data_IF_495185313385
#
_entry.id   IF_495185313385
#
_cell.length_a   1.000
_cell.length_b   1.000
_cell.length_c   1.000
_cell.angle_alpha   90.00
_cell.angle_beta   90.00
_cell.angle_gamma   90.00
#
_symmetry.space_group_name_H-M   'P 1'
#
loop_
_entity.id
_entity.type
_entity.pdbx_description
1 polymer ?
#
# COMPACT_ATOMS: atom_id res chain seq x y z
N UNK A 1 0.90 -68.28 40.18
CA UNK A 1 1.23 -66.25 40.61
C UNK A 1 2.00 -65.90 40.00
N UNK A 2 3.22 -65.91 40.14
CA UNK A 2 4.52 -65.52 40.03
C UNK A 2 4.69 -65.17 38.21
N UNK A 3 4.10 -66.42 37.60
CA UNK A 3 4.04 -66.28 35.95
C UNK A 3 3.18 -65.78 35.13
N UNK A 4 2.34 -65.73 36.18
CA UNK A 4 0.99 -64.75 35.74
C UNK A 4 1.61 -63.07 35.75
N UNK A 5 2.11 -62.44 36.63
CA UNK A 5 2.98 -61.47 37.17
C UNK A 5 4.10 -61.44 35.66
N UNK A 6 4.53 -61.89 35.56
CA UNK A 6 6.00 -61.97 34.76
C UNK A 6 4.85 -61.37 33.39
N UNK A 7 4.46 -61.90 33.35
CA UNK A 7 3.80 -62.14 31.38
C UNK A 7 3.22 -60.76 31.55
N UNK A 8 2.35 -60.30 32.63
CA UNK A 8 1.95 -58.80 32.47
C UNK A 8 2.46 -57.97 31.96
N UNK A 9 3.63 -58.03 33.39
CA UNK A 9 4.89 -56.69 32.71
C UNK A 9 5.65 -56.46 31.46
N UNK A 10 5.44 -58.08 31.28
CA UNK A 10 6.63 -58.35 29.69
C UNK A 10 5.43 -57.64 28.57
N UNK A 11 3.98 -58.35 28.39
CA UNK A 11 3.32 -57.50 27.64
C UNK A 11 3.24 -55.87 28.01
N UNK A 12 3.19 -55.06 29.04
CA UNK A 12 2.88 -53.76 29.27
C UNK A 12 4.42 -53.30 28.50
N UNK A 13 5.36 -54.22 28.99
CA UNK A 13 6.83 -52.90 28.09
C UNK A 13 6.61 -53.13 27.16
N UNK A 14 6.18 -54.39 26.08
CA UNK A 14 6.00 -54.78 24.52
C UNK A 14 5.04 -53.32 23.80
N UNK A 15 3.78 -53.02 24.83
CA UNK A 15 3.15 -52.64 24.29
C UNK A 15 3.33 -50.56 24.48
N UNK A 16 4.34 -50.44 25.42
CA UNK A 16 5.03 -49.04 26.10
C UNK A 16 6.00 -48.65 24.75
N UNK A 17 7.00 -49.54 24.67
CA UNK A 17 7.85 -49.89 23.60
C UNK A 17 7.43 -49.35 22.29
N UNK A 18 6.50 -49.99 21.85
CA UNK A 18 5.64 -49.79 20.67
C UNK A 18 4.94 -48.52 20.70
N UNK A 19 4.20 -48.26 21.39
CA UNK A 19 3.58 -46.87 21.65
C UNK A 19 4.55 -45.67 21.52
N UNK A 20 5.64 -46.04 22.07
CA UNK A 20 6.79 -44.69 22.32
C UNK A 20 7.66 -44.97 20.53
N UNK A 21 7.88 -45.81 19.88
CA UNK A 21 8.24 -46.15 18.71
C UNK A 21 7.42 -45.32 17.91
N UNK A 22 5.80 -45.56 18.19
CA UNK A 22 4.88 -45.10 17.21
C UNK A 22 5.03 -43.45 17.04
N UNK A 23 5.15 -42.96 18.40
CA UNK A 23 5.34 -41.39 18.51
C UNK A 23 6.66 -41.08 17.76
N UNK A 24 7.65 -41.71 18.47
CA UNK A 24 8.67 -41.50 17.60
C UNK A 24 8.80 -41.38 16.15
N UNK A 25 8.01 -41.98 15.39
CA UNK A 25 8.01 -42.26 13.78
C UNK A 25 7.37 -40.99 13.82
N UNK A 26 5.82 -40.87 14.55
CA UNK A 26 4.96 -39.94 13.94
C UNK A 26 5.62 -38.34 14.46
N UNK A 27 6.01 -38.59 15.29
CA UNK A 27 7.09 -36.92 15.18
C UNK A 27 8.40 -36.61 14.35
N UNK A 28 8.77 -38.01 14.04
CA UNK A 28 10.01 -37.49 12.82
C UNK A 28 9.52 -37.54 11.77
N UNK A 29 8.17 -38.04 11.36
CA UNK A 29 7.58 -37.81 9.82
C UNK A 29 6.60 -36.60 9.59
N UNK A 30 6.43 -36.01 11.26
CA UNK A 30 5.70 -34.66 10.77
C UNK A 30 6.74 -33.09 11.12
N UNK A 31 8.18 -33.80 11.71
CA UNK A 31 9.28 -32.76 10.89
C UNK A 31 9.80 -32.71 9.55
N UNK A 32 9.91 -34.29 9.34
CA UNK A 32 9.91 -34.28 7.62
C UNK A 32 8.98 -33.63 6.56
N UNK A 33 7.88 -33.79 6.68
CA UNK A 33 6.70 -33.31 6.63
C UNK A 33 6.38 -31.70 6.46
N UNK A 34 7.12 -31.05 7.78
CA UNK A 34 7.16 -29.96 7.88
C UNK A 34 8.28 -29.12 7.02
N UNK A 35 9.29 -29.80 7.23
CA UNK A 35 10.49 -29.52 6.36
C UNK A 35 10.47 -29.02 4.61
N UNK A 36 9.55 -30.58 4.36
CA UNK A 36 9.30 -30.46 3.17
C UNK A 36 8.52 -29.21 2.52
N UNK A 37 7.26 -28.89 3.28
CA UNK A 37 6.29 -27.88 3.15
C UNK A 37 7.10 -26.51 3.10
N UNK A 38 8.01 -25.96 3.85
CA UNK A 38 9.15 -25.26 3.86
C UNK A 38 9.50 -25.03 2.38
N UNK A 39 10.54 -26.47 2.39
CA UNK A 39 11.21 -26.66 0.87
C UNK A 39 10.62 -26.27 -0.51
N UNK A 40 8.92 -26.59 -0.28
CA UNK A 40 8.52 -26.42 -1.25
C UNK A 40 7.61 -25.20 -1.32
N UNK A 41 7.61 -24.39 -0.49
CA UNK A 41 7.20 -23.08 -0.28
C UNK A 41 8.50 -22.10 -0.92
N UNK A 42 9.90 -22.37 -0.41
CA UNK A 42 11.47 -21.70 -1.25
C UNK A 42 11.28 -21.61 -2.41
N UNK A 43 10.94 -22.98 -3.17
CA UNK A 43 11.28 -23.46 -4.49
C UNK A 43 10.09 -22.91 -5.65
N UNK A 44 9.28 -22.92 -4.76
CA UNK A 44 7.70 -22.14 -5.93
C UNK A 44 8.20 -20.41 -5.55
N UNK A 45 8.57 -19.87 -4.61
CA UNK A 45 8.95 -18.72 -4.96
C UNK A 45 9.95 -18.61 -6.10
N UNK A 46 11.18 -18.76 -5.61
CA UNK A 46 12.07 -19.31 -6.33
C UNK A 46 11.98 -19.17 -8.36
N UNK A 47 10.88 -20.47 -8.23
CA UNK A 47 10.15 -20.72 -9.69
C UNK A 47 9.14 -19.90 -9.97
N UNK A 48 8.43 -19.10 -9.29
CA UNK A 48 7.53 -17.95 -9.86
C UNK A 48 8.82 -16.69 -9.90
N UNK A 49 9.37 -15.94 -9.02
CA UNK A 49 10.11 -14.83 -9.68
C UNK A 49 11.69 -15.14 -10.71
N UNK A 50 11.60 -16.89 -11.16
CA UNK A 50 12.31 -16.91 -12.14
C UNK A 50 11.52 -16.47 -13.44
N UNK A 51 10.45 -16.30 -13.15
CA UNK A 51 9.26 -16.78 -14.18
C UNK A 51 8.43 -15.35 -14.66
N UNK A 52 8.68 -14.25 -15.66
CA UNK A 52 8.52 -12.84 -15.86
C UNK A 52 6.93 -12.82 -16.47
N UNK A 53 5.90 -14.28 -16.53
CA UNK A 53 5.13 -14.14 -16.73
C UNK A 53 4.20 -15.43 -16.17
N UNK A 54 4.84 -15.76 -14.88
CA UNK A 54 4.57 -16.68 -13.59
C UNK A 54 2.99 -16.77 -13.53
N UNK A 55 2.32 -15.58 -13.95
CA UNK A 55 0.92 -15.94 -13.60
C UNK A 55 0.15 -16.71 -15.14
N UNK A 56 0.60 -16.52 -16.26
CA UNK A 56 0.27 -17.10 -17.15
C UNK A 56 0.63 -18.89 -17.13
N UNK A 57 1.66 -18.49 -16.31
CA UNK A 57 2.48 -20.28 -16.27
C UNK A 57 1.82 -21.37 -15.42
N UNK A 58 1.26 -20.44 -14.19
CA UNK A 58 1.18 -21.03 -13.04
C UNK A 58 -1.02 -20.77 -12.70
N UNK A 59 -1.34 -21.58 -13.49
CA UNK A 59 -2.79 -21.44 -13.28
C UNK A 59 -3.31 -22.00 -12.08
N UNK A 60 -5.01 -21.16 -11.48
CA UNK A 60 -5.57 -21.33 -10.32
C UNK A 60 -5.64 -22.93 -10.28
N UNK A 61 -5.69 -22.99 -8.90
CA UNK A 61 -6.02 -24.20 -8.33
C UNK A 61 -5.23 -25.93 -8.95
N UNK A 62 -3.88 -25.43 -9.53
CA UNK A 62 -3.61 -26.44 -10.13
C UNK A 62 -2.11 -26.49 -9.21
N UNK A 63 -2.28 -28.13 -9.22
CA UNK A 63 -0.78 -28.47 -8.14
C UNK A 63 0.14 -28.55 -8.80
N UNK A 64 1.07 -28.03 -8.78
CA UNK A 64 2.44 -28.80 -9.63
C UNK A 64 3.12 -28.60 -8.63
N UNK A 65 3.59 -30.23 -9.52
CA UNK A 65 4.72 -31.23 -8.34
C UNK A 65 5.98 -30.56 -8.41
N UNK A 66 6.96 -30.66 -7.41
CA UNK A 66 8.64 -30.10 -7.11
C UNK A 66 9.19 -31.52 -7.16
N UNK A 67 10.77 -31.21 -7.24
CA UNK A 67 11.78 -32.69 -6.67
C UNK A 67 11.31 -32.97 -5.56
N UNK A 68 11.18 -33.96 -4.59
CA UNK A 68 11.07 -34.86 -4.08
C UNK A 68 12.52 -33.99 -3.18
N UNK A 69 11.87 -33.61 -1.71
CA UNK A 69 13.22 -33.07 -0.88
C UNK A 69 12.89 -34.29 0.40
N UNK A 70 14.11 -34.78 0.71
CA UNK A 70 14.14 -36.36 1.92
C UNK A 70 13.46 -37.10 1.46
N UNK A 71 12.89 -37.54 0.67
CA UNK A 71 11.40 -38.48 -0.30
C UNK A 71 10.38 -38.24 0.37
N UNK A 72 10.35 -36.88 0.85
CA UNK A 72 8.79 -36.24 1.03
C UNK A 72 8.10 -35.86 -0.76
N UNK A 73 7.23 -36.25 -1.31
CA UNK A 73 6.87 -35.48 -2.66
C UNK A 73 6.44 -34.02 -2.17
N UNK A 74 6.49 -33.20 -2.80
CA UNK A 74 6.20 -31.88 -2.72
C UNK A 74 5.66 -31.11 -3.90
N UNK A 75 4.77 -30.18 -3.51
CA UNK A 75 4.09 -29.48 -4.26
C UNK A 75 3.52 -28.01 -4.00
N UNK A 76 3.08 -27.10 -5.25
CA UNK A 76 2.55 -26.01 -4.67
C UNK A 76 1.51 -26.13 -5.54
N UNK A 77 0.53 -25.14 -5.05
CA UNK A 77 -0.62 -24.71 -5.63
C UNK A 77 -0.99 -22.90 -5.61
N UNK A 78 -1.22 -22.46 -6.61
CA UNK A 78 -1.90 -20.92 -6.44
C UNK A 78 -3.30 -20.57 -6.36
N UNK A 79 -3.95 -20.20 -5.36
CA UNK A 79 -5.29 -19.15 -5.46
C UNK A 79 -5.10 -17.74 -5.79
N UNK A 80 -6.34 -17.45 -6.32
CA UNK A 80 -7.06 -16.17 -6.56
C UNK A 80 -8.24 -16.16 -5.77
N UNK A 81 -8.44 -14.97 -5.38
CA UNK A 81 -9.68 -14.59 -4.12
C UNK A 81 -10.79 -15.15 -5.25
N UNK A 82 -10.58 -14.37 -6.91
CA UNK A 82 -11.41 -14.45 -7.49
C UNK A 82 -11.64 -15.67 -8.43
N UNK A 83 -10.73 -16.25 -8.61
CA UNK A 83 -10.57 -17.73 -9.37
C UNK A 83 -9.74 -17.39 -10.52
N UNK A 84 -9.13 -16.32 -11.19
CA UNK A 84 -8.62 -15.82 -12.06
C UNK A 84 -7.03 -15.46 -11.94
N UNK A 85 -6.10 -15.67 -11.89
CA UNK A 85 -4.88 -15.48 -11.77
C UNK A 85 -4.55 -14.74 -12.52
N UNK A 86 -4.41 -14.64 -13.87
CA UNK A 86 -3.91 -13.63 -15.34
C UNK A 86 -4.73 -12.39 -15.18
N UNK A 87 -5.58 -11.87 -14.41
CA UNK A 87 -6.61 -10.72 -15.03
C UNK A 87 -5.87 -9.50 -14.47
N UNK A 88 -5.25 -10.00 -13.12
CA UNK A 88 -4.80 -8.52 -12.50
C UNK A 88 -3.41 -9.16 -12.11
N UNK A 89 -2.43 -8.46 -12.50
CA UNK A 89 -0.87 -9.21 -12.14
C UNK A 89 -0.96 -7.98 -10.48
N UNK A 90 -2.07 -7.50 -10.12
CA UNK A 90 -1.70 -6.43 -8.38
C UNK A 90 -2.71 -7.32 -8.08
N UNK A 91 -2.96 -8.44 -7.88
CA UNK A 91 -4.00 -9.32 -6.94
C UNK A 91 -3.05 -10.12 -6.08
N UNK A 92 -3.31 -10.13 -4.96
CA UNK A 92 -2.28 -10.84 -4.22
C UNK A 92 -3.12 -12.91 -4.23
N UNK A 93 -1.93 -13.24 -4.66
CA UNK A 93 -2.26 -14.79 -4.59
C UNK A 93 -1.77 -15.24 -3.55
N UNK A 94 -2.90 -16.22 -2.80
CA UNK A 94 -2.38 -17.52 -1.97
C UNK A 94 -1.38 -18.22 -2.41
N UNK A 95 -0.68 -18.78 -2.15
CA UNK A 95 0.39 -20.11 -2.04
C UNK A 95 -0.16 -21.21 -1.25
N UNK A 96 -0.11 -21.99 -1.65
CA UNK A 96 -0.30 -23.46 -0.75
C UNK A 96 0.71 -24.03 -0.89
N UNK A 97 1.66 -24.63 -0.43
CA UNK A 97 2.81 -25.88 -0.67
C UNK A 97 2.78 -26.37 0.52
N UNK A 98 2.77 -27.90 -0.25
CA UNK A 98 2.28 -29.09 0.79
C UNK A 98 3.28 -30.02 0.51
N UNK A 99 3.33 -30.77 1.20
CA UNK A 99 4.09 -32.20 1.36
C UNK A 99 3.45 -33.19 2.00
N UNK A 100 3.77 -34.66 1.14
CA UNK A 100 3.38 -35.65 1.08
C UNK A 100 4.28 -36.38 1.41
N UNK A 101 4.35 -37.54 2.91
CA UNK A 101 5.24 -38.73 2.80
C UNK A 101 4.25 -39.66 3.18
N UNK A 102 4.13 -41.04 2.50
CA UNK A 102 3.05 -41.94 2.69
C UNK A 102 1.69 -41.57 2.55
N UNK A 103 0.87 -41.74 3.98
CA UNK A 103 -0.41 -41.43 3.92
C UNK A 103 -0.62 -39.93 5.05
N UNK A 104 0.35 -39.33 4.99
CA UNK A 104 0.89 -38.22 6.07
C UNK A 104 1.18 -36.94 4.51
N UNK A 105 -0.05 -36.26 5.03
CA UNK A 105 0.17 -34.21 4.29
C UNK A 105 0.16 -33.28 5.64
N UNK A 106 1.25 -32.47 5.08
CA UNK A 106 1.27 -31.09 5.33
C UNK A 106 1.57 -30.33 4.65
N UNK A 107 0.51 -28.99 5.09
CA UNK A 107 0.67 -28.24 4.15
C UNK A 107 0.36 -26.81 5.42
N UNK A 108 1.33 -25.17 4.46
CA UNK A 108 1.67 -24.34 4.58
C UNK A 108 0.72 -23.37 3.36
N UNK A 109 0.30 -22.12 4.39
CA UNK A 109 0.02 -21.00 2.88
C UNK A 109 -0.15 -20.13 3.27
N UNK A 110 0.66 -18.94 2.86
CA UNK A 110 1.10 -17.53 2.37
C UNK A 110 0.49 -16.77 1.25
N UNK A 111 0.29 -15.43 1.41
CA UNK A 111 0.32 -14.92 0.32
C UNK A 111 0.99 -14.16 -0.24
N UNK A 112 1.13 -14.10 -1.47
CA UNK A 112 2.01 -13.65 -2.49
C UNK A 112 1.42 -12.40 -2.51
N UNK A 113 2.11 -11.56 -2.44
CA UNK A 113 2.57 -9.81 -2.71
C UNK A 113 3.77 -9.56 -3.22
N UNK A 114 3.34 -8.44 -4.56
CA UNK A 114 4.57 -7.95 -5.40
C UNK A 114 5.63 -7.35 -4.89
N UNK A 115 7.05 -7.45 -4.97
CA UNK A 115 7.89 -6.81 -4.73
C UNK A 115 9.01 -6.65 -6.03
N UNK A 116 8.21 -5.98 -6.75
CA UNK A 116 9.52 -5.68 -7.66
C UNK A 116 9.70 -3.96 -7.71
N UNK A 117 10.85 -3.54 -8.47
CA UNK A 117 11.12 -2.09 -8.26
C UNK A 117 10.04 -1.41 -8.19
N UNK A 118 10.27 0.59 -7.70
CA UNK A 118 9.08 0.94 -7.46
C UNK A 118 8.28 1.50 -9.22
N UNK A 119 7.46 1.80 -8.47
CA UNK A 119 6.82 2.29 -10.04
C UNK A 119 7.67 3.38 -10.55
N UNK A 120 8.60 3.48 -12.09
CA UNK A 120 9.00 5.15 -12.48
C UNK A 120 7.91 6.50 -12.25
N UNK A 121 6.49 5.76 -11.77
CA UNK A 121 5.77 7.42 -11.60
C UNK A 121 6.18 7.81 -10.14
N UNK A 122 6.80 6.80 -9.38
CA UNK A 122 7.48 7.16 -7.58
C UNK A 122 8.93 8.36 -7.76
N UNK A 123 9.33 8.10 -8.97
CA UNK A 123 10.47 8.70 -9.13
C UNK A 123 10.33 10.59 -9.68
N UNK A 124 9.20 10.57 -10.06
CA UNK A 124 8.61 11.88 -10.31
C UNK A 124 8.09 13.03 -9.42
N UNK A 125 8.17 13.98 -9.20
CA UNK A 125 7.17 14.68 -8.05
C UNK A 125 5.30 14.36 -8.24
N UNK A 126 5.27 14.87 -9.82
CA UNK A 126 4.10 15.06 -10.69
C UNK A 126 4.31 13.82 -11.24
N UNK A 127 3.34 12.89 -11.67
CA UNK A 127 3.22 11.87 -13.04
C UNK A 127 1.98 11.82 -13.43
N UNK A 128 1.35 12.38 -13.97
CA UNK A 128 -0.17 12.36 -14.88
C UNK A 128 0.14 11.02 -15.92
N UNK A 129 -0.78 10.33 -15.93
CA UNK A 129 -1.54 9.16 -16.98
C UNK A 129 -2.04 9.98 -18.21
N UNK A 130 -2.23 11.19 -18.05
CA UNK A 130 -2.76 11.79 -19.82
C UNK A 130 -1.58 13.45 -19.64
N UNK A 131 -2.38 14.49 -19.13
CA UNK A 131 -1.60 15.55 -19.49
C UNK A 131 -1.55 16.53 -18.15
N UNK A 132 -0.74 17.55 -18.08
CA UNK A 132 -0.04 18.40 -16.86
C UNK A 132 -0.51 19.77 -18.09
N UNK A 133 -1.19 20.47 -17.46
CA UNK A 133 -1.67 21.82 -17.66
C UNK A 133 -1.30 23.01 -16.79
N UNK A 134 0.00 23.64 -16.83
CA UNK A 134 -0.06 24.81 -16.53
C UNK A 134 -0.68 26.00 -16.64
N UNK A 135 -1.39 26.53 -16.16
CA UNK A 135 -2.33 27.73 -16.31
C UNK A 135 -2.28 29.16 -15.79
N UNK A 136 -2.48 30.39 -16.28
CA UNK A 136 -2.83 31.49 -16.00
C UNK A 136 -2.06 31.95 -14.73
N UNK A 137 -1.32 32.81 -14.72
CA UNK A 137 -0.32 33.16 -13.12
C UNK A 137 0.48 31.97 -12.87
N UNK A 138 0.18 30.38 -12.64
CA UNK A 138 0.92 29.67 -11.43
C UNK A 138 2.24 29.54 -12.08
N UNK A 139 3.18 29.52 -11.20
CA UNK A 139 4.22 29.04 -11.18
C UNK A 139 5.15 27.80 -10.54
N UNK A 140 5.34 26.72 -11.39
CA UNK A 140 5.33 25.68 -11.02
C UNK A 140 6.79 25.41 -10.20
N UNK A 141 6.98 24.94 -9.30
CA UNK A 141 9.02 24.39 -9.16
C UNK A 141 8.89 22.73 -8.69
N UNK A 142 8.77 21.82 -9.68
CA UNK A 142 8.74 20.74 -9.20
C UNK A 142 10.30 20.22 -9.49
N UNK A 143 11.08 19.61 -8.56
CA UNK A 143 11.97 18.77 -8.36
C UNK A 143 12.25 17.27 -7.71
N UNK A 144 12.62 16.35 -8.72
CA UNK A 144 13.28 16.98 -9.68
C UNK A 144 12.82 16.33 -11.08
N UNK A 145 11.72 15.78 -11.08
CA UNK A 145 11.51 16.03 -12.16
C UNK A 145 9.76 16.04 -12.57
N UNK A 146 9.13 16.06 -13.66
CA UNK A 146 7.58 15.88 -13.57
C UNK A 146 7.85 14.62 -15.06
N UNK A 147 6.47 14.04 -15.37
CA UNK A 147 6.25 12.92 -16.04
C UNK A 147 4.31 12.60 -17.06
N UNK A 148 4.52 13.07 -18.07
CA UNK A 148 3.46 13.14 -18.20
C UNK A 148 3.15 11.93 -19.44
N UNK A 149 2.02 11.37 -19.81
CA UNK A 149 2.12 10.08 -20.57
C UNK A 149 1.55 10.80 -21.94
N UNK A 150 0.95 11.86 -21.73
CA UNK A 150 0.45 12.24 -23.37
C UNK A 150 1.10 14.13 -23.70
N UNK A 151 1.21 14.96 -22.58
CA UNK A 151 1.46 15.99 -22.79
C UNK A 151 1.73 16.97 -21.89
N UNK A 152 3.22 17.85 -21.70
CA UNK A 152 2.41 19.20 -20.66
C UNK A 152 2.79 20.38 -21.08
N UNK A 153 1.64 21.35 -20.67
CA UNK A 153 1.26 22.29 -21.69
C UNK A 153 1.04 23.81 -20.59
N UNK A 154 2.07 24.28 -20.87
CA UNK A 154 2.34 25.62 -19.79
C UNK A 154 2.19 27.15 -20.62
N UNK A 155 0.88 27.38 -20.45
CA UNK A 155 0.78 28.61 -21.22
C UNK A 155 0.08 29.60 -20.01
N UNK A 156 1.14 30.66 -20.38
CA UNK A 156 0.89 32.38 -19.11
C UNK A 156 0.78 31.75 -17.96
N UNK A 157 2.00 31.10 -18.12
CA UNK A 157 2.70 30.36 -16.71
C UNK A 157 3.99 30.40 -16.74
N UNK A 158 4.73 29.61 -15.71
CA UNK A 158 6.37 28.95 -15.22
C UNK A 158 6.30 27.64 -15.39
N UNK A 159 7.13 27.07 -15.50
CA UNK A 159 7.56 25.26 -15.00
C UNK A 159 8.91 25.60 -14.75
N UNK A 160 9.29 24.97 -14.03
CA UNK A 160 10.69 24.60 -13.21
C UNK A 160 10.76 23.65 -12.91
N UNK A 161 11.14 22.42 -13.96
CA UNK A 161 11.29 21.11 -13.77
C UNK A 161 11.94 20.65 -14.88
N UNK A 162 12.39 19.57 -14.57
CA UNK A 162 13.38 18.33 -16.24
C UNK A 162 11.49 17.74 -15.84
N UNK A 163 11.09 17.45 -17.66
CA UNK A 163 9.56 17.18 -18.16
C UNK A 163 10.58 16.06 -18.80
N UNK A 164 9.44 15.24 -18.64
CA UNK A 164 9.11 13.80 -19.22
C UNK A 164 8.12 13.41 -20.13
N UNK A 165 7.51 13.64 -21.60
CA UNK A 165 6.50 13.81 -22.15
C UNK A 165 6.69 13.36 -23.55
N UNK A 166 5.84 12.99 -24.00
CA UNK A 166 5.98 13.14 -25.90
C UNK A 166 6.00 14.38 -26.27
N UNK A 167 4.82 15.15 -25.87
CA UNK A 167 5.04 16.27 -26.28
C UNK A 167 5.00 17.39 -24.96
N UNK A 168 5.91 18.53 -25.14
CA UNK A 168 5.97 19.75 -24.50
C UNK A 168 6.07 20.86 -25.00
N UNK A 169 5.01 21.83 -24.71
CA UNK A 169 4.88 23.14 -25.38
C UNK A 169 4.77 24.26 -24.04
N UNK A 170 5.49 25.28 -24.12
CA UNK A 170 5.31 26.42 -23.49
C UNK A 170 6.24 27.26 -22.56
N UNK A 171 5.92 27.74 -21.91
CA UNK A 171 7.17 28.28 -21.03
C UNK A 171 7.30 27.37 -19.74
N UNK A 172 8.61 26.92 -20.03
CA UNK A 172 9.35 26.03 -19.43
C UNK A 172 10.71 26.38 -19.33
N UNK A 173 10.92 26.17 -18.13
CA UNK A 173 12.75 26.08 -17.40
C UNK A 173 13.07 25.06 -16.80
N UNK A 174 13.80 24.15 -17.94
CA UNK A 174 14.59 23.08 -17.67
C UNK A 174 14.93 21.89 -18.34
N UNK A 175 15.51 20.97 -18.52
CA UNK A 175 15.37 19.60 -19.46
C UNK A 175 14.31 19.51 -19.96
N UNK A 176 13.62 18.98 -21.07
CA UNK A 176 12.84 18.05 -22.08
C UNK A 176 13.28 17.17 -22.62
N UNK A 177 12.63 15.90 -22.01
CA UNK A 177 13.19 14.36 -22.51
C UNK A 177 11.76 13.90 -23.04
N UNK A 178 11.75 13.16 -24.18
CA UNK A 178 10.84 12.39 -24.42
C UNK A 178 10.87 11.09 -23.71
N UNK A 179 9.52 10.94 -22.90
CA UNK A 179 9.65 9.62 -22.39
C UNK A 179 9.98 7.89 -23.26
N UNK A 180 10.78 7.61 -22.62
CA UNK A 180 11.21 6.33 -23.46
C UNK A 180 9.93 5.51 -23.18
N UNK A 181 9.58 4.94 -22.27
CA UNK A 181 8.13 4.40 -21.97
C UNK A 181 7.17 5.08 -21.00
N UNK A 182 5.78 5.03 -21.64
CA UNK A 182 4.96 5.28 -20.56
C UNK A 182 4.95 5.41 -19.23
N UNK A 183 5.24 6.32 -18.18
CA UNK A 183 4.71 5.84 -16.97
C UNK A 183 3.68 5.21 -16.15
N UNK A 184 4.43 4.22 -15.61
CA UNK A 184 3.11 2.89 -15.27
C UNK A 184 2.53 4.29 -13.90
N UNK A 185 1.44 4.16 -13.83
CA UNK A 185 0.38 4.65 -12.56
C UNK A 185 -0.15 2.60 -11.49
N UNK A 186 -0.23 3.39 -10.26
CA UNK A 186 -1.36 2.37 -9.47
C UNK A 186 -1.97 1.88 -9.76
N UNK A 187 -2.88 1.19 -9.47
CA UNK A 187 -4.34 0.04 -10.06
C UNK A 187 -5.01 0.96 -9.35
N UNK A 188 -6.18 0.77 -9.10
CA UNK A 188 -7.37 1.24 -8.91
C UNK A 188 -7.76 0.10 -7.40
N UNK A 189 -7.51 -0.78 -7.73
CA UNK A 189 -7.69 -2.04 -6.59
C UNK A 189 -6.77 -1.66 -5.25
N UNK A 190 -5.19 -0.47 -5.60
CA UNK A 190 -4.65 -0.54 -4.28
C UNK A 190 -5.90 0.23 -3.02
N UNK A 191 -6.55 0.95 -3.49
CA UNK A 191 -8.06 1.73 -3.01
C UNK A 191 -8.40 0.52 -1.96
N UNK A 192 -8.67 -0.63 -2.67
CA UNK A 192 -9.31 -2.10 -2.16
C UNK A 192 -8.81 -2.65 -1.01
N UNK A 193 -7.17 -2.71 -1.31
CA UNK A 193 -5.92 -2.92 -0.40
C UNK A 193 -6.24 -2.37 0.91
N UNK A 194 -6.36 -1.04 0.47
CA UNK A 194 -5.60 0.02 2.25
C UNK A 194 -7.28 0.15 2.62
N UNK A 195 -8.36 -0.34 1.69
CA UNK A 195 -9.97 0.22 2.73
C UNK A 195 -10.14 -0.95 3.72
N UNK A 196 -9.26 -2.53 3.31
CA UNK A 196 -9.65 -3.73 3.64
C UNK A 196 -8.43 -3.93 5.38
N UNK A 197 -7.56 -2.81 4.83
CA UNK A 197 -6.74 -2.63 6.27
C UNK A 197 -7.38 -1.36 7.13
N UNK A 198 -7.87 -0.32 6.53
CA UNK A 198 -8.60 0.62 7.29
C UNK A 198 -9.42 0.43 8.26
N UNK A 199 -9.47 1.44 8.72
CA UNK A 199 -10.60 1.74 10.17
C UNK A 199 -11.60 2.47 9.15
N UNK A 200 -13.23 2.47 9.29
CA UNK A 200 -13.56 3.60 8.71
C UNK A 200 -13.56 4.72 9.79
N UNK A 201 -13.98 5.85 9.33
CA UNK A 201 -13.97 6.90 10.29
C UNK A 201 -15.72 6.91 10.24
N UNK A 202 -15.87 7.93 11.46
CA UNK A 202 -17.42 7.96 11.82
C UNK A 202 -17.73 8.81 10.68
N UNK A 203 -19.24 9.06 10.30
CA UNK A 203 -20.13 9.90 9.38
C UNK A 203 -19.68 11.64 9.77
N UNK A 204 -19.03 11.98 8.93
CA UNK A 204 -18.91 13.69 9.03
C UNK A 204 -20.10 14.48 8.91
N UNK A 205 -20.43 15.70 9.78
CA UNK A 205 -20.89 16.62 9.11
C UNK A 205 -21.08 17.05 7.72
N UNK A 206 -22.43 17.53 7.07
CA UNK A 206 -22.85 17.43 5.99
C UNK A 206 -22.76 19.15 5.72
N UNK A 207 -22.21 20.19 5.12
CA UNK A 207 -22.83 21.49 5.38
C UNK A 207 -22.41 22.19 3.62
N UNK A 208 -23.60 21.31 2.73
CA UNK A 208 -22.94 21.15 1.37
C UNK A 208 -22.16 20.19 0.88
N UNK A 209 -21.03 19.69 1.57
CA UNK A 209 -20.15 19.10 1.65
C UNK A 209 -20.15 18.45 2.96
N UNK A 210 -19.51 16.82 2.91
CA UNK A 210 -18.40 16.43 3.97
C UNK A 210 -17.86 16.99 4.54
N UNK A 211 -17.38 17.28 5.73
CA UNK A 211 -16.96 18.37 6.64
C UNK A 211 -15.72 17.56 7.59
N UNK A 212 -14.54 17.85 7.19
CA UNK A 212 -13.36 17.40 8.21
C UNK A 212 -12.42 18.98 8.38
N UNK A 213 -12.61 19.55 9.59
CA UNK A 213 -12.03 20.40 10.03
C UNK A 213 -11.65 20.34 11.22
N UNK A 214 -10.21 20.62 11.65
CA UNK A 214 -10.10 20.50 13.04
C UNK A 214 -9.52 19.19 13.40
N UNK A 215 -9.07 18.68 12.36
CA UNK A 215 -9.05 17.10 12.80
C UNK A 215 -7.38 16.38 13.11
N UNK A 216 -7.22 15.50 14.03
CA UNK A 216 -6.09 14.81 14.03
C UNK A 216 -6.31 13.25 14.15
N UNK A 217 -5.57 12.83 12.73
CA UNK A 217 -5.99 11.52 12.26
C UNK A 217 -3.91 10.72 12.54
N UNK A 218 -3.71 10.03 13.40
CA UNK A 218 -3.01 9.28 13.67
C UNK A 218 -2.66 7.79 14.14
N UNK A 219 -1.63 6.63 14.32
CA UNK A 219 -1.59 5.56 14.47
C UNK A 219 -2.39 5.63 16.11
N UNK A 220 -2.67 6.52 17.03
CA UNK A 220 -2.67 6.71 18.37
C UNK A 220 -3.72 7.57 18.38
N UNK A 221 -4.35 8.29 17.76
CA UNK A 221 -5.42 9.16 17.64
C UNK A 221 -6.41 9.44 16.60
N UNK A 222 -7.39 9.18 16.90
CA UNK A 222 -8.61 9.91 16.49
C UNK A 222 -9.53 10.84 16.78
N UNK A 223 -9.23 11.72 16.37
CA UNK A 223 -10.34 13.27 16.73
C UNK A 223 -11.45 13.21 16.23
N UNK A 224 -11.93 12.66 15.11
CA UNK A 224 -13.15 12.53 14.29
C UNK A 224 -13.95 11.32 15.20
N UNK A 225 -13.97 10.82 16.25
CA UNK A 225 -14.58 10.30 17.46
C UNK A 225 -14.41 8.65 16.35
N UNK A 226 -14.91 7.46 17.11
CA UNK A 226 -14.30 5.83 16.73
C UNK A 226 -13.02 5.41 17.43
N UNK A 227 -12.70 4.41 16.80
CA UNK A 227 -11.60 3.42 17.02
C UNK A 227 -10.34 3.93 16.27
N UNK A 228 -9.24 4.11 16.89
CA UNK A 228 -7.96 3.90 16.23
C UNK A 228 -7.12 2.77 15.44
N UNK A 229 -6.89 3.66 14.25
CA UNK A 229 -5.83 2.00 13.74
C UNK A 229 -4.33 2.19 13.96
N UNK A 230 -3.79 1.17 14.15
CA UNK A 230 -2.33 0.76 14.84
C UNK A 230 -1.19 0.84 13.63
N UNK A 231 -1.78 0.36 12.12
CA UNK A 231 -1.47 1.36 10.89
C UNK A 231 -1.40 2.33 10.62
N UNK A 232 -2.80 3.53 11.40
CA UNK A 232 -2.38 4.42 10.76
C UNK A 232 -3.08 4.60 9.52
N UNK A 233 -4.33 3.41 9.37
CA UNK A 233 -4.92 3.60 7.59
C UNK A 233 -6.49 4.41 8.09
N UNK A 234 -7.08 4.50 7.80
CA UNK A 234 -8.42 5.27 8.05
C UNK A 234 -9.09 5.07 6.35
N UNK A 235 -10.30 5.01 6.33
CA UNK A 235 -11.43 5.29 5.09
C UNK A 235 -12.72 5.89 5.58
N UNK A 236 -12.74 6.91 4.73
CA UNK A 236 -14.24 7.61 4.85
C UNK A 236 -14.76 7.45 3.70
N UNK A 237 -16.27 6.98 3.58
CA UNK A 237 -17.22 6.82 2.68
C UNK A 237 -17.68 8.25 3.07
N UNK A 238 -17.31 8.69 1.31
CA UNK A 238 -18.81 10.14 1.17
C UNK A 238 -19.81 10.32 0.62
N UNK A 239 -20.04 9.07 0.99
CA UNK A 239 -21.93 8.68 0.37
C UNK A 239 -22.51 9.16 -0.66
N UNK A 240 -21.57 9.55 -1.86
CA UNK A 240 -22.10 10.40 -2.86
C UNK A 240 -22.05 11.91 -2.97
N UNK A 241 -21.52 12.81 -1.73
CA UNK A 241 -21.31 13.66 -1.57
C UNK A 241 -19.69 13.90 -1.52
N UNK A 242 -19.69 15.49 -2.20
CA UNK A 242 -18.18 16.20 -2.10
C UNK A 242 -17.41 15.85 -0.30
N UNK A 243 -16.54 16.42 -0.52
CA UNK A 243 -15.63 16.11 0.88
C UNK A 243 -14.79 17.46 0.70
N UNK A 244 -14.77 18.44 1.84
CA UNK A 244 -13.91 19.64 1.87
C UNK A 244 -12.60 19.62 3.40
N UNK A 245 -11.32 18.81 3.43
CA UNK A 245 -10.75 19.00 4.54
C UNK A 245 -9.89 20.12 4.60
N UNK A 246 -9.77 20.61 5.95
CA UNK A 246 -9.31 21.88 6.06
C UNK A 246 -8.72 22.12 7.64
N UNK A 247 -7.57 22.71 7.79
CA UNK A 247 -7.36 23.16 9.09
C UNK A 247 -6.95 21.93 10.32
N UNK A 248 -6.01 20.76 9.53
CA UNK A 248 -5.98 19.39 10.14
C UNK A 248 -4.75 19.16 10.28
N UNK A 249 -4.26 18.16 10.94
CA UNK A 249 -2.73 17.53 11.02
C UNK A 249 -3.43 16.05 11.36
N UNK A 250 -2.45 15.47 9.83
CA UNK A 250 -2.80 14.18 9.77
C UNK A 250 -1.38 13.53 9.71
N UNK A 251 -1.14 12.21 10.09
CA UNK A 251 -0.11 11.39 10.31
C UNK A 251 -0.97 9.81 9.91
N UNK A 252 -1.77 10.48 9.04
CA UNK A 252 -2.30 8.52 8.25
C UNK A 252 -2.06 8.25 6.98
N UNK A 253 -2.92 7.33 6.09
CA UNK A 253 -3.00 7.06 5.23
C UNK A 253 -4.62 7.44 5.37
N UNK A 254 -5.03 8.31 4.48
CA UNK A 254 -6.51 7.98 4.08
C UNK A 254 -6.96 7.64 2.83
N UNK A 255 -8.03 6.90 2.70
CA UNK A 255 -8.83 6.44 1.70
C UNK A 255 -10.09 6.91 1.26
N UNK A 256 -10.10 7.74 0.10
CA UNK A 256 -11.31 8.59 -0.21
C UNK A 256 -12.20 7.56 -1.03
N UNK A 257 -13.48 6.71 -0.77
CA UNK A 257 -14.61 6.46 -1.83
C UNK A 257 -15.77 7.05 -2.24
N UNK A 258 -16.65 6.91 -2.56
CA UNK A 258 -17.73 7.03 -3.07
C UNK A 258 -18.39 8.58 -3.43
N UNK A 259 -17.14 9.25 -3.57
CA UNK A 259 -17.53 10.81 -3.93
C UNK A 259 -18.05 11.00 -5.13
N UNK A 260 -18.77 11.45 -5.18
CA UNK A 260 -19.71 12.00 -5.93
C UNK A 260 -19.97 13.37 -6.13
N UNK A 261 -18.63 14.36 -5.61
CA UNK A 261 -18.45 15.79 -5.68
C UNK A 261 -16.81 15.54 -6.07
N UNK A 262 -16.20 16.96 -5.58
CA UNK A 262 -14.67 17.10 -5.81
C UNK A 262 -14.29 16.81 -4.32
N UNK A 263 -13.10 16.06 -3.87
CA UNK A 263 -12.79 16.52 -2.75
C UNK A 263 -11.40 17.86 -2.73
N UNK A 264 -12.31 18.60 -1.64
CA UNK A 264 -11.47 19.75 -1.75
C UNK A 264 -10.20 19.75 -0.40
N UNK A 265 -9.00 19.68 -0.26
CA UNK A 265 -7.67 19.52 0.42
C UNK A 265 -7.21 20.83 0.61
N UNK A 266 -7.29 21.66 1.80
CA UNK A 266 -7.02 22.95 2.38
C UNK A 266 -8.16 24.10 2.57
N UNK A 267 -7.72 24.94 2.90
CA UNK A 267 -6.01 25.23 3.68
C UNK A 267 -5.68 25.00 4.30
N UNK A 268 -4.46 24.83 5.27
CA UNK A 268 -3.98 24.99 6.43
C UNK A 268 -3.72 22.96 6.86
N UNK A 269 -3.65 22.58 5.81
CA UNK A 269 -3.57 20.99 6.07
C UNK A 269 -2.10 20.38 6.34
N UNK A 270 -1.37 19.99 7.20
CA UNK A 270 -0.13 19.35 7.47
C UNK A 270 -0.38 17.61 7.24
N UNK A 271 -0.03 17.04 6.35
CA UNK A 271 -0.13 15.35 5.89
C UNK A 271 0.99 14.98 5.57
N UNK A 272 0.95 13.87 6.51
CA UNK A 272 2.57 12.98 6.82
C UNK A 272 1.99 11.88 6.33
N UNK A 273 2.18 10.34 5.74
CA UNK A 273 1.97 9.24 5.78
C UNK A 273 2.36 8.47 7.68
N UNK A 274 1.32 7.37 8.12
CA UNK A 274 2.14 7.03 8.94
C UNK A 274 3.10 6.63 9.25
N UNK A 275 3.91 5.49 8.22
CA UNK A 275 5.25 5.09 7.99
C UNK A 275 5.23 5.14 6.57
N UNK A 276 6.85 5.11 6.37
CA UNK A 276 7.42 6.21 4.95
C UNK A 276 6.75 4.53 3.89
N UNK A 277 6.58 3.15 4.12
CA UNK A 277 6.12 2.33 3.14
C UNK A 277 4.70 2.31 3.22
N UNK A 278 3.59 3.88 3.37
CA UNK A 278 2.43 4.25 3.28
C UNK A 278 2.05 5.11 2.42
N UNK A 279 1.05 5.15 1.77
CA UNK A 279 0.70 6.26 1.21
C UNK A 279 0.03 7.08 2.12
N UNK A 280 0.26 8.63 2.10
CA UNK A 280 -1.12 9.63 2.75
C UNK A 280 -2.04 9.46 2.31
N UNK A 281 -2.17 9.74 0.88
CA UNK A 281 -3.70 9.93 0.12
C UNK A 281 -3.88 8.86 -1.10
N UNK A 282 -5.39 8.17 -0.66
CA UNK A 282 -5.51 7.41 -1.55
C UNK A 282 -7.21 8.24 -2.28
N UNK A 283 -7.17 8.61 -3.41
CA UNK A 283 -8.73 9.34 -3.22
C UNK A 283 -9.17 8.65 -4.93
N UNK A 284 -10.55 7.65 -4.90
CA UNK A 284 -11.41 7.40 -5.98
C UNK A 284 -11.76 8.60 -6.64
N UNK A 285 -11.50 9.95 -6.59
CA UNK A 285 -12.43 10.55 -6.95
C UNK A 285 -11.74 12.02 -8.22
N UNK A 286 -11.98 13.30 -8.32
CA UNK A 286 -10.89 14.60 -8.29
C UNK A 286 -11.10 15.44 -6.80
N UNK A 287 -9.34 15.65 -7.30
CA UNK A 287 -9.28 16.11 -5.74
C UNK A 287 -8.78 17.34 -6.36
N UNK A 288 -9.16 18.65 -5.71
CA UNK A 288 -8.73 19.76 -5.77
C UNK A 288 -7.58 20.12 -4.43
N UNK A 289 -6.57 20.85 -4.64
CA UNK A 289 -5.47 20.91 -3.69
C UNK A 289 -5.06 22.52 -3.66
N UNK A 290 -5.52 23.18 -2.36
CA UNK A 290 -5.72 24.49 -2.46
C UNK A 290 -4.83 24.44 -0.79
N UNK A 291 -4.11 23.88 -0.87
CA UNK A 291 -2.93 24.10 0.58
C UNK A 291 -1.99 25.17 0.80
N UNK A 292 -2.68 26.20 1.34
CA UNK A 292 -1.88 27.71 1.62
C UNK A 292 -0.16 27.53 2.05
N UNK A 293 0.35 28.55 1.62
CA UNK A 293 1.21 28.68 2.58
C UNK A 293 1.10 29.35 3.83
N UNK A 294 0.13 29.56 4.41
CA UNK A 294 -0.51 29.76 6.04
C UNK A 294 0.25 28.45 6.55
N UNK A 295 0.20 28.67 8.24
CA UNK A 295 0.60 27.67 8.90
C UNK A 295 -0.71 26.77 9.17
N UNK A 296 -0.56 25.79 9.92
CA UNK A 296 -1.47 25.33 10.33
C UNK A 296 -1.17 25.63 11.84
N UNK A 297 -2.53 26.27 12.42
CA UNK A 297 -2.75 26.89 13.88
C UNK A 297 -3.63 26.06 14.57
N UNK A 298 -3.04 26.20 15.80
CA UNK A 298 -3.98 25.08 16.71
C UNK A 298 -4.66 26.49 17.11
N UNK A 299 -6.04 25.74 16.98
CA UNK A 299 -7.04 26.86 17.31
C UNK A 299 -8.32 26.03 18.39
N UNK A 300 -7.47 26.15 19.73
CA UNK A 300 -8.43 25.84 21.00
C UNK A 300 -7.99 24.45 21.32
N UNK A 301 -6.76 23.71 20.32
CA UNK A 301 -6.46 22.34 20.64
C UNK A 301 -5.22 21.98 19.96
N UNK A 302 -4.24 21.56 21.12
CA UNK A 302 -3.20 21.13 20.67
C UNK A 302 -3.01 19.78 19.46
N UNK A 303 -2.42 20.51 18.80
CA UNK A 303 -1.63 19.66 17.08
C UNK A 303 -0.35 18.41 17.69
N UNK A 304 0.51 18.46 18.53
CA UNK A 304 1.47 18.13 18.79
C UNK A 304 1.30 17.24 20.18
N UNK A 305 0.08 16.56 20.70
CA UNK A 305 0.44 16.21 22.16
C UNK A 305 0.48 15.19 21.91
N UNK A 306 1.16 14.62 23.30
CA UNK A 306 1.85 13.68 23.89
C UNK A 306 1.82 12.29 23.08
N UNK A 307 0.39 11.69 22.41
CA UNK A 307 0.71 11.09 22.11
C UNK A 307 0.55 11.00 20.41
N UNK A 308 0.92 12.27 20.02
CA UNK A 308 1.07 12.59 18.72
C UNK A 308 2.03 13.71 18.33
N UNK A 309 3.27 13.63 18.99
CA UNK A 309 4.38 14.61 18.70
C UNK A 309 4.90 14.78 16.88
N UNK A 310 5.22 16.55 17.17
CA UNK A 310 5.37 16.84 16.25
C UNK A 310 7.17 16.47 16.11
N UNK A 311 7.73 16.14 14.91
CA UNK A 311 8.87 16.22 15.27
C UNK A 311 9.90 15.36 16.59
N UNK A 312 9.09 14.51 17.35
CA UNK A 312 9.50 14.13 18.31
C UNK A 312 9.23 14.82 19.51
N UNK A 313 8.66 16.23 18.98
CA UNK A 313 8.61 16.98 20.58
C UNK A 313 6.34 17.31 20.74
N UNK A 314 6.47 17.32 21.57
CA UNK A 314 4.71 17.52 22.18
C UNK A 314 5.23 18.50 23.28
N UNK A 315 4.34 18.77 23.45
CA UNK A 315 3.53 20.35 24.57
C UNK A 315 1.97 19.53 24.23
N UNK A 316 1.56 20.41 25.46
CA UNK A 316 0.07 20.57 25.88
C UNK A 316 -0.54 22.42 25.33
N UNK A 317 0.28 23.13 25.52
CA UNK A 317 0.05 24.44 24.49
C UNK A 317 -0.92 24.44 23.66
N UNK A 318 -1.52 25.56 23.30
CA UNK A 318 -2.87 25.48 21.96
C UNK A 318 -2.29 26.65 20.70
N UNK A 319 -0.83 27.25 20.85
CA UNK A 319 0.19 28.06 20.24
C UNK A 319 0.93 27.78 19.18
N UNK A 320 1.56 26.58 19.02
CA UNK A 320 2.07 26.64 18.01
C UNK A 320 1.65 26.34 16.83
N UNK A 321 2.96 26.44 15.59
CA UNK A 321 1.98 26.50 14.09
C UNK A 321 2.91 25.41 13.41
N UNK A 322 2.38 24.74 12.95
CA UNK A 322 2.64 23.88 11.19
C UNK A 322 3.03 24.08 10.20
N UNK A 323 3.72 23.74 9.28
CA UNK A 323 4.09 23.59 8.15
C UNK A 323 2.67 23.53 7.79
N UNK A 324 1.77 23.93 6.48
CA UNK A 324 0.77 23.73 5.79
C UNK A 324 1.54 22.62 4.68
N UNK A 325 1.46 21.30 4.30
CA UNK A 325 2.35 20.66 2.91
C UNK A 325 2.05 19.22 3.03
N UNK A 326 1.49 18.77 1.86
CA UNK A 326 1.65 17.30 1.69
C UNK A 326 2.88 16.48 1.89
N UNK A 327 2.92 15.40 2.13
CA UNK A 327 4.14 14.28 2.51
C UNK A 327 3.71 13.19 2.04
N UNK A 328 4.88 12.42 1.25
CA UNK A 328 5.00 10.82 0.78
C UNK A 328 3.87 10.51 -0.38
N UNK A 329 3.63 9.83 -1.01
CA UNK A 329 2.92 9.45 -1.95
C UNK A 329 1.37 10.02 -2.02
N UNK A 330 0.80 10.49 -2.81
CA UNK A 330 -0.75 10.62 -3.00
C UNK A 330 -0.89 10.40 -4.42
N UNK A 331 -2.19 9.63 -4.43
CA UNK A 331 -2.30 9.21 -5.72
C UNK A 331 -4.21 9.27 -5.57
N UNK A 332 -4.39 9.79 -6.62
CA UNK A 332 -5.41 10.43 -6.73
C UNK A 332 -6.09 9.53 -8.53
N UNK A 333 -7.11 8.65 -8.88
CA UNK A 333 -7.84 8.28 -9.83
C UNK A 333 -8.12 8.92 -10.50
N UNK A 334 -8.73 9.91 -10.37
CA UNK A 334 -9.16 11.08 -10.96
C UNK A 334 -8.31 12.29 -11.34
N UNK A 335 -8.92 13.56 -11.83
CA UNK A 335 -7.71 14.88 -12.38
C UNK A 335 -7.79 15.26 -10.44
N UNK A 336 -6.53 15.83 -10.69
CA UNK A 336 -5.42 16.85 -9.69
C UNK A 336 -6.04 18.28 -10.03
N UNK A 337 -6.63 18.94 -9.21
CA UNK A 337 -6.78 20.64 -9.69
C UNK A 337 -5.97 21.23 -8.66
N UNK A 338 -4.99 22.21 -9.21
CA UNK A 338 -4.20 22.76 -8.19
C UNK A 338 -4.53 24.41 -8.09
N UNK A 339 -5.80 24.16 -6.95
CA UNK A 339 -6.62 25.92 -6.92
C UNK A 339 -6.08 27.07 -6.19
N UNK A 340 -6.85 27.57 -6.17
CA UNK A 340 -5.95 29.00 -5.97
C UNK A 340 -5.90 28.81 -4.23
N UNK A 341 -4.19 29.18 -4.19
CA UNK A 341 -3.74 29.03 -2.69
C UNK A 341 -2.91 30.38 -2.44
N UNK A 342 -3.14 30.96 -0.96
CA UNK A 342 -1.81 31.54 -0.63
C UNK A 342 -0.71 31.74 -0.07
N UNK A 343 0.02 31.79 -1.30
CA UNK A 343 1.31 31.51 -1.35
C UNK A 343 1.96 30.22 -2.14
N UNK A 344 0.99 29.56 -2.50
CA UNK A 344 0.86 28.31 -3.08
C UNK A 344 1.06 26.64 -2.64
N UNK A 345 1.15 25.99 -3.27
CA UNK A 345 0.98 24.43 -2.47
C UNK A 345 2.18 24.13 -2.17
N UNK A 346 2.79 23.44 -1.47
CA UNK A 346 3.75 22.61 -1.02
C UNK A 346 3.44 21.50 -0.95
N UNK A 347 4.43 20.46 -1.68
CA UNK A 347 3.96 18.68 -1.90
C UNK A 347 5.84 18.65 -1.61
N UNK A 348 5.27 17.50 -0.81
CA UNK A 348 7.23 16.84 -0.47
C UNK A 348 6.92 15.60 -0.79
N UNK A 349 6.95 14.51 -1.69
CA UNK A 349 6.59 13.36 -1.98
C UNK A 349 6.66 13.28 -3.90
N UNK A 350 5.19 12.41 -4.02
CA UNK A 350 4.93 11.96 -5.36
C UNK A 350 3.66 12.04 -5.17
N UNK A 351 2.96 13.18 -6.34
CA UNK A 351 1.67 13.10 -6.71
C UNK A 351 1.34 12.33 -7.79
N UNK A 352 0.41 11.28 -7.57
CA UNK A 352 -0.37 10.51 -9.04
C UNK A 352 -1.46 10.99 -9.33
N UNK A 353 -1.88 11.17 -10.38
CA UNK A 353 -3.54 11.75 -11.24
C UNK A 353 -3.40 11.12 -12.36
N UNK A 354 -4.77 11.48 -12.88
CA UNK A 354 -4.77 11.23 -14.17
C UNK A 354 -4.44 12.10 -15.21
N UNK A 355 -4.76 13.78 -14.46
CA UNK A 355 -4.75 14.65 -15.21
C UNK A 355 -4.30 15.80 -13.62
N UNK A 356 -3.37 16.73 -14.51
CA UNK A 356 -2.88 18.12 -13.22
C UNK A 356 -3.67 19.14 -14.45
N UNK A 357 -4.18 20.18 -13.29
CA UNK A 357 -3.99 21.29 -13.96
C UNK A 357 -3.95 22.06 -12.67
N UNK A 358 -3.91 23.63 -13.13
CA UNK A 358 -4.22 24.18 -12.19
C UNK A 358 -3.53 26.07 -12.31
N UNK A 359 -3.79 26.65 -11.52
CA UNK A 359 -3.34 28.18 -11.85
C UNK A 359 -2.60 29.09 -10.63
N UNK A 360 -2.25 28.38 -9.76
CA UNK A 360 -1.61 29.19 -8.19
C UNK A 360 -0.03 28.24 -8.62
N UNK A 361 0.52 28.51 -7.83
CA UNK A 361 2.04 28.29 -7.23
C UNK A 361 2.11 27.16 -7.15
N UNK A 362 3.18 26.19 -6.78
CA UNK A 362 3.29 25.11 -6.68
C UNK A 362 5.07 24.94 -6.35
N UNK A 363 4.73 24.50 -5.28
CA UNK A 363 6.55 23.75 -4.67
C UNK A 363 6.34 22.54 -4.35
N UNK A 364 6.67 21.66 -5.16
CA UNK A 364 6.97 19.95 -5.34
C UNK A 364 7.96 19.47 -5.70
N UNK A 365 8.70 18.94 -4.24
CA UNK A 365 10.07 18.08 -4.28
C UNK A 365 9.56 16.52 -4.12
N UNK A 366 9.98 15.76 -4.49
CA UNK A 366 10.00 14.34 -5.12
C UNK A 366 10.45 14.08 -3.39
N UNK A 367 10.34 12.83 -2.78
CA UNK A 367 11.32 11.79 -1.76
C UNK A 367 11.92 11.11 -2.26
N UNK A 368 13.21 11.18 -2.55
CA UNK A 368 13.82 9.78 -2.86
C UNK A 368 13.49 8.52 -2.13
N UNK A 369 13.15 8.46 -0.69
CA UNK A 369 12.44 7.62 0.01
C UNK A 369 11.15 6.25 -0.43
N UNK A 370 10.52 7.29 -1.51
CA UNK A 370 9.44 6.44 -1.70
C UNK A 370 10.11 5.57 -3.08
N UNK A 371 11.20 5.80 -3.78
CA UNK A 371 11.86 4.84 -4.85
C UNK A 371 12.62 3.84 -3.86
N UNK A 372 12.94 4.07 -2.56
CA UNK A 372 13.61 2.99 -2.02
C UNK A 372 12.30 1.80 -1.09
N UNK A 373 11.51 2.26 -0.82
CA UNK A 373 10.53 1.40 -0.19
C UNK A 373 9.02 2.14 -0.29
N UNK A 374 9.10 1.76 -1.82
CA UNK A 374 7.39 2.43 -2.03
C UNK A 374 5.93 1.54 -1.48
N UNK A 375 5.26 2.46 -1.32
CA UNK A 375 4.15 1.62 -0.42
C UNK A 375 3.74 0.21 -1.22
N UNK A 376 2.74 -0.42 -0.56
CA UNK A 376 2.40 -1.51 -1.33
C UNK A 376 1.57 -1.45 -2.18
N UNK A 377 1.27 -1.92 -3.48
CA UNK A 377 0.88 -1.29 -4.79
C UNK A 377 1.09 -0.34 -5.40
N UNK A 378 2.43 -0.05 -5.46
CA UNK A 378 3.38 0.67 -6.01
C UNK A 378 4.83 0.47 -6.63
N UNK A 379 4.56 -1.22 -6.65
CA UNK A 379 6.09 -1.40 -7.06
C UNK A 379 5.50 -2.55 -8.36
N UNK A 380 6.62 -2.61 -9.20
CA UNK A 380 6.27 -3.43 -10.78
C UNK A 380 5.74 -4.85 -10.11
N UNK A 381 5.62 -5.88 -11.15
CA UNK A 381 5.57 -7.18 -11.00
C UNK A 381 6.69 -7.98 -11.20
N UNK A 382 7.79 -7.42 -11.36
CA UNK A 382 8.67 -8.10 -11.52
C UNK A 382 9.44 -9.58 -10.89
N UNK A 383 9.23 -9.61 -9.66
CA UNK A 383 8.82 -10.10 -8.62
C UNK A 383 8.08 -10.83 -7.54
N UNK A 384 7.78 -11.34 -6.79
CA UNK A 384 6.81 -11.70 -5.61
C UNK A 384 7.68 -12.11 -5.01
N UNK A 385 6.87 -11.71 -3.12
CA UNK A 385 7.96 -11.69 -2.07
C UNK A 385 6.27 -12.27 -1.02
N UNK A 386 6.60 -13.02 0.06
CA UNK A 386 5.49 -13.11 1.06
C UNK A 386 5.47 -12.28 1.95
N UNK A 387 3.73 -11.92 2.14
CA UNK A 387 3.31 -10.83 1.99
C UNK A 387 3.53 -10.92 4.03
N UNK A 388 3.90 -10.19 4.99
CA UNK A 388 4.05 -10.28 6.25
C UNK A 388 3.30 -10.60 6.91
N UNK A 389 3.27 -12.01 7.86
CA UNK A 389 1.83 -12.23 8.95
C UNK A 389 1.03 -12.98 7.98
N UNK A 390 1.66 -13.41 6.94
CA UNK A 390 0.62 -14.17 6.11
C UNK A 390 0.83 -15.46 6.54
N UNK A 391 1.85 -16.31 6.68
CA UNK A 391 2.50 -17.46 6.56
C UNK A 391 1.40 -18.13 7.62
N UNK A 392 0.46 -19.46 7.76
CA UNK A 392 -0.21 -19.76 8.26
C UNK A 392 -0.17 -21.63 7.78
N UNK A 393 -0.33 -22.34 9.29
CA UNK A 393 -0.68 -23.85 8.72
C UNK A 393 -2.11 -23.71 7.88
N UNK A 394 -1.99 -24.22 6.75
CA UNK A 394 -2.85 -24.70 6.11
C UNK A 394 -3.70 -26.18 6.84
N UNK A 395 -5.09 -26.08 7.39
CA UNK A 395 -6.02 -27.39 6.96
C UNK A 395 -6.69 -28.28 5.80
N UNK A 396 -6.11 -28.96 5.56
CA UNK A 396 -6.84 -29.55 4.85
C UNK A 396 -7.78 -29.94 5.22
N UNK A 397 -8.95 -29.57 4.57
CA UNK A 397 -10.14 -29.56 4.39
C UNK A 397 -10.17 -31.63 4.60
N UNK A 398 -11.24 -32.35 5.68
CA UNK A 398 -11.49 -33.84 5.48
C UNK A 398 -11.93 -33.88 4.25
N UNK A 399 -11.22 -34.71 3.26
CA UNK A 399 -11.82 -34.79 1.86
C UNK A 399 -12.74 -35.90 1.84
#
# INVERSE_FOLDING_TARGET
MTTLLVCTMAMTSICTTQAAANRLNRNRNLVRLKLGAHNALNIALARINSARDWRGRFPHRESISLPSVSSAQIQFELRDADGTIDNDDRDPVDIIASARFEDATYAITASLVPDGKPLASLEHCLAAESTINVQSNGSWNCNPSIAANQSINCFGSSLCSTCYSPSVIGNIHGPQEPLAEPVVMPNRRVTEYYERLGTALPPVPIVGAKQIWGALLSPRVNSLGGTTNPLGIYVIDCEGYGLSISNSRFQCTLVIKNCGGSVTIGPQVLWEPASLNLPALLADSDVQLQIDSTRVLEMGRSYNPPDFPYHKQSNHDVFDQFPAQLRGAVVIFGNCNFGSSRGGTRVIGSVLAQSFSGTTNINCTSEPRLSLDPPLGMRSFDCVRIAPFSLRRYRLGAL
#
